data_IF_078186802741
#
_entry.id   IF_078186802741
#
_cell.length_a   1.000
_cell.length_b   1.000
_cell.length_c   1.000
_cell.angle_alpha   90.00
_cell.angle_beta   90.00
_cell.angle_gamma   90.00
#
_symmetry.space_group_name_H-M   'P 1'
#
loop_
_entity.id
_entity.type
_entity.pdbx_description
1 polymer ?
#
# COMPACT_ATOMS: atom_id res chain seq x y z
N UNK A 1 58.16 20.68 50.71
CA UNK A 1 59.25 20.27 49.71
C UNK A 1 59.88 21.69 49.27
N UNK A 2 61.13 21.93 49.90
CA UNK A 2 61.57 23.59 49.69
C UNK A 2 61.85 23.78 47.30
N UNK A 3 61.69 24.89 47.25
CA UNK A 3 61.72 25.21 45.95
C UNK A 3 63.14 24.88 45.26
N UNK A 4 64.46 24.67 46.47
CA UNK A 4 65.37 24.28 45.56
C UNK A 4 65.72 23.04 45.40
N UNK A 5 65.08 22.17 46.02
CA UNK A 5 64.63 20.40 45.58
C UNK A 5 64.32 19.97 44.59
N UNK A 6 63.15 20.67 44.37
CA UNK A 6 62.32 20.15 43.19
C UNK A 6 62.81 20.78 41.59
N UNK A 7 63.67 22.18 41.43
CA UNK A 7 64.55 22.48 40.56
C UNK A 7 65.88 21.71 40.39
N UNK A 8 66.35 20.77 41.97
CA UNK A 8 67.45 20.12 41.27
C UNK A 8 67.19 18.61 40.72
N UNK A 9 65.82 18.60 41.68
CA UNK A 9 65.26 17.17 40.67
C UNK A 9 64.64 17.65 39.03
N UNK A 10 64.26 18.15 38.79
CA UNK A 10 63.91 18.89 37.72
C UNK A 10 65.10 18.81 37.16
N UNK A 11 65.88 19.42 37.50
CA UNK A 11 67.22 19.11 35.90
C UNK A 11 67.60 17.56 35.95
N UNK A 12 67.84 17.13 36.71
CA UNK A 12 68.34 15.92 36.89
C UNK A 12 67.38 14.39 35.91
N UNK A 13 66.11 14.91 35.90
CA UNK A 13 65.22 13.84 35.50
C UNK A 13 64.74 15.02 34.08
N UNK A 14 65.50 15.88 33.51
CA UNK A 14 64.50 16.54 32.87
C UNK A 14 64.08 15.27 31.03
N UNK A 15 64.85 14.53 30.93
CA UNK A 15 64.41 13.55 30.18
C UNK A 15 63.85 12.66 30.38
N UNK A 16 63.23 12.85 31.33
CA UNK A 16 61.81 11.78 31.58
C UNK A 16 60.49 12.88 31.17
N UNK A 17 60.81 14.07 31.21
CA UNK A 17 59.50 14.91 30.44
C UNK A 17 58.59 14.70 29.76
N UNK A 18 59.32 14.03 28.39
CA UNK A 18 58.82 13.90 26.96
C UNK A 18 58.31 12.40 27.30
N UNK A 19 58.76 11.42 28.25
CA UNK A 19 58.12 10.14 28.33
C UNK A 19 56.68 10.55 29.39
N UNK A 20 56.84 11.63 30.20
CA UNK A 20 55.41 11.76 30.90
C UNK A 20 54.71 12.23 29.96
N UNK A 21 54.85 13.30 29.22
CA UNK A 21 54.37 14.27 28.41
C UNK A 21 53.20 13.10 27.28
N UNK A 22 54.42 11.91 26.77
CA UNK A 22 53.70 11.09 25.73
C UNK A 22 52.86 10.28 26.34
N UNK A 23 52.91 10.20 27.77
CA UNK A 23 52.49 8.74 28.32
C UNK A 23 50.23 9.47 29.08
N UNK A 24 51.10 11.33 28.82
CA UNK A 24 49.37 12.03 29.25
C UNK A 24 49.31 11.98 28.04
N UNK A 25 49.90 12.24 26.84
CA UNK A 25 49.15 12.46 25.39
C UNK A 25 48.23 11.23 25.16
N UNK A 26 49.16 9.86 25.37
CA UNK A 26 48.05 8.27 25.12
C UNK A 26 46.98 8.26 25.49
N UNK A 27 46.82 8.60 27.13
CA UNK A 27 45.95 8.71 28.07
C UNK A 27 44.85 9.75 27.84
N UNK A 28 45.12 10.65 27.35
CA UNK A 28 44.03 11.83 26.57
C UNK A 28 43.33 11.26 25.68
N UNK A 29 44.28 10.71 24.58
CA UNK A 29 43.63 10.30 23.32
C UNK A 29 42.86 8.54 23.14
N UNK A 30 43.16 7.98 24.24
CA UNK A 30 42.66 7.02 24.96
C UNK A 30 41.24 7.36 25.38
N UNK A 31 41.13 8.46 25.92
CA UNK A 31 39.64 8.45 26.76
C UNK A 31 39.12 9.58 25.83
N UNK A 32 39.33 9.93 24.80
CA UNK A 32 38.51 10.41 23.96
C UNK A 32 38.11 9.85 22.78
N UNK A 33 38.31 8.65 22.55
CA UNK A 33 38.54 7.70 21.39
C UNK A 33 37.46 6.79 21.92
N UNK A 34 37.32 6.53 23.71
CA UNK A 34 36.89 5.40 24.05
C UNK A 34 35.10 6.01 24.04
N UNK A 35 35.35 7.30 24.62
CA UNK A 35 34.27 8.25 24.65
C UNK A 35 33.20 8.35 23.60
N UNK A 36 34.08 8.50 22.06
CA UNK A 36 33.42 8.67 21.13
C UNK A 36 32.96 7.17 20.71
N UNK A 37 33.60 6.27 20.88
CA UNK A 37 33.40 5.11 20.45
C UNK A 37 32.06 4.59 21.40
N UNK A 38 31.83 4.72 23.03
CA UNK A 38 30.70 4.39 23.39
C UNK A 38 29.42 5.63 22.74
N UNK A 39 29.27 6.76 22.44
CA UNK A 39 28.82 7.91 21.85
C UNK A 39 28.07 7.04 20.35
N UNK A 40 29.68 6.42 19.90
CA UNK A 40 28.57 5.58 18.28
C UNK A 40 28.13 4.54 18.80
N UNK A 41 28.31 3.14 19.74
CA UNK A 41 27.87 2.34 19.82
C UNK A 41 25.99 2.42 20.61
N UNK A 42 26.23 3.57 21.34
CA UNK A 42 24.77 3.82 22.00
C UNK A 42 23.90 4.22 20.92
N UNK A 43 24.52 4.76 19.98
CA UNK A 43 23.30 5.87 18.79
C UNK A 43 23.49 4.53 17.45
N UNK A 44 24.49 3.86 17.63
CA UNK A 44 23.78 2.65 16.88
C UNK A 44 22.40 1.47 17.47
N UNK A 45 23.07 1.22 18.52
CA UNK A 45 22.06 0.68 19.45
C UNK A 45 20.61 1.55 19.35
N UNK A 46 20.67 2.96 19.59
CA UNK A 46 19.09 3.52 19.48
C UNK A 46 18.60 2.73 18.10
N UNK A 47 19.47 3.29 17.08
CA UNK A 47 19.41 3.76 15.49
C UNK A 47 18.22 1.99 15.28
N UNK A 48 19.29 0.95 15.81
CA UNK A 48 18.68 -0.31 15.43
C UNK A 48 17.40 -0.85 16.33
N UNK A 49 17.53 -0.65 17.34
CA UNK A 49 16.29 -0.52 18.33
C UNK A 49 14.88 -0.05 17.46
N UNK A 50 15.07 1.28 17.02
CA UNK A 50 14.24 2.18 16.28
C UNK A 50 14.19 1.05 15.32
N UNK A 51 14.64 0.72 13.57
CA UNK A 51 14.58 0.14 12.94
C UNK A 51 13.56 -1.34 13.39
N UNK A 52 13.83 -2.25 14.42
CA UNK A 52 13.19 -3.12 15.13
C UNK A 52 11.64 -2.93 15.16
N UNK A 53 11.95 -1.84 16.00
CA UNK A 53 10.23 -1.66 16.74
C UNK A 53 9.63 -0.94 15.32
N UNK A 54 10.14 -0.39 14.04
CA UNK A 54 9.35 0.18 12.76
C UNK A 54 9.15 -1.12 12.02
N UNK A 55 9.90 -2.29 12.02
CA UNK A 55 9.68 -3.52 11.19
C UNK A 55 8.28 -4.14 12.16
N UNK A 56 8.38 -4.30 13.37
CA UNK A 56 7.44 -4.95 14.23
C UNK A 56 6.43 -4.18 14.08
N UNK A 57 5.86 -2.66 13.62
CA UNK A 57 4.42 -2.06 13.43
C UNK A 57 4.25 -2.81 12.39
N UNK A 58 5.16 -2.44 11.29
CA UNK A 58 4.84 -2.69 10.03
C UNK A 58 4.37 -4.12 9.99
N UNK A 59 5.23 -5.19 10.40
CA UNK A 59 4.12 -6.53 10.31
C UNK A 59 3.11 -6.39 11.52
N UNK A 60 2.85 -6.06 12.02
CA UNK A 60 1.14 -5.70 12.90
C UNK A 60 0.55 -4.81 11.78
N UNK A 61 0.80 -3.77 11.11
CA UNK A 61 -0.05 -2.96 10.16
C UNK A 61 -0.34 -3.86 8.93
N UNK A 62 0.39 -4.62 8.15
CA UNK A 62 0.24 -5.74 7.64
C UNK A 62 -0.83 -6.60 7.91
N UNK A 63 -0.61 -7.70 9.06
CA UNK A 63 -1.97 -8.34 9.45
C UNK A 63 -3.07 -7.72 10.00
N UNK A 64 -2.90 -6.52 10.39
CA UNK A 64 -4.05 -6.12 10.58
C UNK A 64 -4.92 -5.38 9.09
N UNK A 65 -4.15 -4.82 8.13
CA UNK A 65 -4.90 -4.62 7.07
C UNK A 65 -5.25 -5.87 6.79
N UNK A 66 -4.68 -7.10 6.33
CA UNK A 66 -5.01 -8.42 5.60
C UNK A 66 -6.53 -9.13 6.51
N UNK A 67 -6.27 -9.06 7.78
CA UNK A 67 -7.52 -9.43 8.74
C UNK A 67 -8.51 -8.42 8.29
N UNK A 68 -8.66 -6.84 8.31
CA UNK A 68 -9.61 -6.38 7.69
C UNK A 68 -10.30 -6.58 6.13
N UNK A 69 -9.16 -6.44 5.46
CA UNK A 69 -9.45 -6.87 3.93
C UNK A 69 -10.54 -8.37 4.00
N UNK A 70 -9.94 -9.06 4.74
CA UNK A 70 -11.14 -10.65 4.66
C UNK A 70 -11.78 -10.49 5.16
N UNK A 71 -11.90 -9.84 6.52
CA UNK A 71 -13.47 -9.37 6.92
C UNK A 71 -14.56 -8.33 5.92
N UNK A 72 -13.50 -7.95 5.38
CA UNK A 72 -14.81 -7.32 4.49
C UNK A 72 -15.19 -7.55 3.23
N UNK A 73 -14.28 -8.83 2.76
CA UNK A 73 -14.49 -9.87 1.80
C UNK A 73 -15.48 -10.56 2.25
N UNK A 74 -15.50 -11.02 3.17
CA UNK A 74 -17.09 -12.50 3.76
C UNK A 74 -18.02 -11.83 4.28
N UNK A 75 -17.57 -10.01 4.72
CA UNK A 75 -19.49 -9.95 4.77
C UNK A 75 -20.17 -9.49 3.33
N UNK A 76 -18.88 -8.88 2.35
CA UNK A 76 -19.60 -8.68 1.28
C UNK A 76 -19.90 -10.03 0.69
N UNK A 77 -19.11 -11.08 0.70
CA UNK A 77 -20.06 -12.58 0.21
C UNK A 77 -21.16 -13.20 1.25
N UNK A 78 -21.43 -12.65 2.16
CA UNK A 78 -22.62 -13.57 3.49
C UNK A 78 -23.96 -12.22 2.49
N UNK A 79 -23.63 -10.91 2.11
CA UNK A 79 -24.07 -9.65 1.62
C UNK A 79 -24.94 -10.22 0.48
N UNK A 80 -23.96 -10.86 -0.49
CA UNK A 80 -24.38 -11.31 -1.78
C UNK A 80 -25.10 -12.40 -1.44
N UNK A 81 -24.79 -13.48 -1.18
CA UNK A 81 -25.63 -14.33 -0.67
C UNK A 81 -26.77 -14.55 -0.05
N UNK A 82 -27.29 -13.52 0.61
CA UNK A 82 -28.71 -12.98 0.94
C UNK A 82 -29.46 -12.54 0.23
N UNK A 83 -28.97 -12.08 -0.77
CA UNK A 83 -29.09 -11.00 -1.85
C UNK A 83 -29.76 -12.22 -3.24
N UNK A 84 -28.49 -12.96 -3.34
CA UNK A 84 -28.67 -14.14 -4.59
C UNK A 84 -30.71 -14.73 -4.69
N UNK A 85 -31.01 -15.42 -3.72
CA UNK A 85 -32.08 -15.77 -3.21
C UNK A 85 -33.61 -15.04 -4.05
N UNK A 86 -33.51 -13.90 -3.64
CA UNK A 86 -34.11 -12.41 -3.91
C UNK A 86 -34.03 -12.03 -5.30
N UNK A 87 -33.01 -12.15 -6.03
CA UNK A 87 -32.82 -12.02 -7.18
C UNK A 87 -33.39 -13.07 -8.28
N UNK A 88 -32.56 -14.47 -7.70
CA UNK A 88 -33.34 -15.91 -8.85
C UNK A 88 -34.77 -15.18 -8.85
N UNK A 89 -35.20 -15.62 -7.51
CA UNK A 89 -36.86 -15.38 -7.16
C UNK A 89 -37.41 -14.35 -8.12
N UNK A 90 -36.89 -13.30 -8.20
CA UNK A 90 -38.02 -11.95 -8.66
C UNK A 90 -37.64 -11.97 -10.54
N UNK A 91 -36.44 -12.64 -10.76
CA UNK A 91 -36.10 -12.80 -12.27
C UNK A 91 -37.30 -14.20 -12.50
N UNK A 92 -37.10 -15.24 -12.08
CA UNK A 92 -37.86 -16.16 -12.28
C UNK A 92 -39.62 -15.82 -11.86
N UNK A 93 -39.60 -14.89 -10.83
CA UNK A 93 -40.96 -14.58 -11.12
C UNK A 93 -42.03 -13.33 -12.00
N UNK A 94 -41.09 -12.98 -12.51
CA UNK A 94 -40.94 -11.78 -14.02
C UNK A 94 -40.93 -12.89 -15.54
N UNK A 95 -40.04 -13.62 -15.07
CA UNK A 95 -40.41 -14.76 -16.03
C UNK A 95 -41.64 -15.54 -16.05
N UNK A 96 -42.16 -15.90 -15.04
CA UNK A 96 -43.41 -16.58 -15.32
C UNK A 96 -44.65 -15.76 -15.18
N UNK A 97 -44.53 -14.29 -15.14
CA UNK A 97 -44.96 -13.50 -15.47
C UNK A 97 -45.44 -13.18 -16.67
N UNK A 98 -44.20 -13.08 -17.36
CA UNK A 98 -44.50 -13.00 -19.06
C UNK A 98 -45.28 -13.78 -19.46
N UNK A 99 -44.82 -15.30 -18.72
CA UNK A 99 -45.69 -16.06 -19.45
C UNK A 99 -46.63 -16.15 -19.82
N UNK A 100 -47.51 -16.02 -18.68
CA UNK A 100 -49.65 -15.60 -18.30
C UNK A 100 -49.73 -14.53 -19.52
N UNK A 101 -50.92 -14.75 -19.76
CA UNK A 101 -51.56 -14.28 -20.61
C UNK A 101 -51.76 -12.68 -20.46
N UNK A 102 -51.78 -12.00 -19.05
CA UNK A 102 -51.96 -10.83 -18.89
C UNK A 102 -50.42 -10.62 -19.37
N UNK A 103 -49.33 -10.69 -18.52
CA UNK A 103 -47.94 -10.69 -18.64
C UNK A 103 -47.74 -10.64 -20.51
N UNK A 104 -48.23 -11.29 -21.38
CA UNK A 104 -47.97 -11.51 -22.45
C UNK A 104 -48.92 -9.96 -22.98
N UNK A 105 -49.82 -9.62 -22.73
CA UNK A 105 -50.69 -8.55 -23.19
C UNK A 105 -49.64 -7.12 -23.16
N UNK A 106 -49.26 -7.04 -22.02
CA UNK A 106 -48.02 -6.04 -21.35
C UNK A 106 -47.02 -6.52 -22.39
N UNK A 107 -46.35 -7.20 -22.50
CA UNK A 107 -44.76 -7.35 -23.25
C UNK A 107 -45.49 -7.03 -24.94
N UNK A 108 -46.62 -7.36 -25.16
CA UNK A 108 -47.50 -7.65 -26.51
C UNK A 108 -48.02 -6.27 -27.06
N UNK A 109 -47.91 -4.84 -26.03
CA UNK A 109 -48.14 -3.79 -26.40
C UNK A 109 -47.80 -3.53 -27.91
N UNK A 110 -49.18 -3.53 -29.00
CA UNK A 110 -48.75 -3.66 -30.56
C UNK A 110 -47.78 -2.63 -30.72
N UNK A 111 -47.63 -1.43 -30.12
CA UNK A 111 -46.74 -0.29 -30.45
C UNK A 111 -45.30 -0.58 -30.21
N UNK A 112 -44.63 -1.79 -29.02
CA UNK A 112 -43.62 -2.26 -29.11
C UNK A 112 -42.97 -3.23 -29.69
N UNK A 113 -43.84 -4.04 -29.80
CA UNK A 113 -43.73 -5.29 -30.86
C UNK A 113 -43.65 -4.74 -32.11
N UNK A 114 -43.93 -4.06 -32.96
CA UNK A 114 -43.78 -2.90 -33.87
C UNK A 114 -42.47 -2.73 -33.63
N UNK A 115 -42.01 -1.74 -32.89
CA UNK A 115 -40.87 -1.49 -32.99
C UNK A 115 -39.53 -2.22 -32.78
N UNK A 116 -39.84 -3.52 -31.69
CA UNK A 116 -38.84 -4.62 -32.02
C UNK A 116 -39.16 -5.40 -33.65
N UNK A 117 -40.05 -5.85 -34.41
CA UNK A 117 -39.92 -6.53 -35.64
C UNK A 117 -39.39 -5.46 -36.68
N UNK A 118 -39.90 -3.93 -36.61
CA UNK A 118 -39.18 -3.30 -37.39
C UNK A 118 -37.57 -2.72 -37.20
N UNK A 119 -37.48 -3.42 -35.89
CA UNK A 119 -35.68 -3.17 -35.35
C UNK A 119 -34.90 -4.26 -36.24
N UNK A 120 -35.45 -5.40 -35.75
CA UNK A 120 -35.15 -6.92 -36.34
C UNK A 120 -35.27 -6.74 -37.90
N UNK A 121 -35.99 -6.39 -38.87
CA UNK A 121 -36.24 -5.79 -40.05
C UNK A 121 -35.17 -5.10 -40.52
N UNK A 122 -35.11 -4.18 -39.44
CA UNK A 122 -33.60 -2.94 -39.68
C UNK A 122 -32.36 -3.73 -39.78
N UNK A 123 -32.05 -4.71 -38.90
CA UNK A 123 -31.48 -4.95 -38.44
C UNK A 123 -30.84 -6.38 -39.62
N UNK A 124 -31.91 -6.69 -40.29
CA UNK A 124 -31.81 -7.71 -41.30
C UNK A 124 -31.14 -7.79 -42.45
N UNK A 125 -32.12 -6.47 -43.02
CA UNK A 125 -31.91 -5.42 -44.29
C UNK A 125 -30.84 -4.90 -44.04
N UNK A 126 -30.08 -4.29 -43.37
CA UNK A 126 -28.46 -3.85 -43.16
C UNK A 126 -27.82 -5.37 -43.82
N UNK A 127 -27.18 -4.97 -45.16
CA UNK A 127 -26.40 -5.51 -45.33
C UNK A 127 -25.38 -5.78 -44.38
N UNK A 128 -24.51 -7.07 -44.57
CA UNK A 128 -23.39 -7.29 -43.41
C UNK A 128 -22.51 -6.51 -44.09
N UNK A 129 -22.15 -5.37 -43.35
CA UNK A 129 -21.05 -4.80 -43.95
C UNK A 129 -19.97 -5.55 -43.42
N UNK A 130 -19.23 -5.75 -44.66
CA UNK A 130 -17.93 -6.70 -44.48
C UNK A 130 -17.16 -6.91 -43.08
N UNK A 131 -17.21 -8.33 -42.85
CA UNK A 131 -15.93 -8.44 -42.04
C UNK A 131 -14.49 -7.58 -42.20
N UNK A 132 -14.72 -6.71 -41.71
CA UNK A 132 -13.28 -5.97 -41.98
C UNK A 132 -13.00 -5.67 -40.14
N UNK A 133 -12.23 -6.35 -39.82
CA UNK A 133 -11.26 -6.12 -38.69
C UNK A 133 -11.61 -5.51 -37.68
N UNK A 134 -12.10 -5.62 -37.04
CA UNK A 134 -12.51 -5.33 -35.41
C UNK A 134 -11.60 -4.40 -34.85
N UNK A 135 -12.52 -3.05 -35.24
CA UNK A 135 -11.86 -1.99 -33.91
C UNK A 135 -12.58 -2.19 -32.61
N UNK A 136 -11.72 -2.88 -32.08
CA UNK A 136 -11.33 -2.99 -30.52
C UNK A 136 -11.60 -2.32 -29.81
N UNK A 137 -13.00 -1.55 -29.34
CA UNK A 137 -13.01 0.13 -28.58
C UNK A 137 -12.42 -0.26 -27.85
N UNK A 138 -10.72 0.52 -27.53
CA UNK A 138 -9.96 0.31 -26.58
C UNK A 138 -10.88 1.33 -25.58
N UNK A 139 -11.32 0.93 -24.90
CA UNK A 139 -11.73 1.80 -23.64
C UNK A 139 -10.83 3.43 -23.58
N UNK A 140 -12.43 4.24 -24.34
CA UNK A 140 -11.51 5.46 -23.74
C UNK A 140 -10.81 6.09 -22.72
N UNK A 141 -9.56 6.27 -22.12
CA UNK A 141 -9.65 7.01 -20.79
C UNK A 141 -10.34 7.49 -20.37
N UNK A 142 -11.02 7.73 -19.36
CA UNK A 142 -11.76 9.00 -18.46
C UNK A 142 -11.10 9.73 -18.68
N UNK A 143 -11.88 10.64 -19.09
CA UNK A 143 -10.96 12.66 -19.06
C UNK A 143 -11.51 13.30 -18.08
N UNK A 144 -12.06 12.08 -16.53
CA UNK A 144 -12.54 13.45 -15.63
C UNK A 144 -11.89 12.43 -14.64
N UNK A 145 -10.72 11.29 -14.99
CA UNK A 145 -9.30 11.64 -13.80
C UNK A 145 -9.14 12.85 -14.06
N UNK A 146 -8.77 13.62 -12.65
CA UNK A 146 -7.44 13.98 -12.36
C UNK A 146 -5.91 13.80 -13.26
N UNK A 147 -5.34 14.18 -14.37
CA UNK A 147 -4.06 13.43 -14.53
C UNK A 147 -2.84 13.84 -13.67
N UNK A 148 -3.64 13.36 -12.01
CA UNK A 148 -3.16 15.07 -11.50
C UNK A 148 -4.22 16.07 -12.05
N UNK A 149 -5.14 16.25 -11.56
CA UNK A 149 -6.22 17.35 -12.30
C UNK A 149 -7.65 17.50 -12.05
N UNK A 150 -8.62 17.58 -11.12
CA UNK A 150 -9.66 16.89 -10.99
C UNK A 150 -10.15 15.76 -11.15
#
# INVERSE_FOLDING_TARGET
MSWVTAIALARRFWWAAPIVALTIALHLTRVTLADRTATLNAERQTWTAEIARADKQRAEDQARWANQSAAAWATYAGALADRQPLIVKSTDTVREYAKSDAGRVLCRAPDRVRAIDELDASLSQRPAASAAGGSGQAVRPDAAASPAGR
#
